data_IF_809450149953
#
_entry.id   IF_809450149953
#
_cell.length_a   1.000
_cell.length_b   1.000
_cell.length_c   1.000
_cell.angle_alpha   90.00
_cell.angle_beta   90.00
_cell.angle_gamma   90.00
#
_symmetry.space_group_name_H-M   'P 1'
#
loop_
_entity.id
_entity.type
_entity.pdbx_description
1 polymer ?
2 non-polymer ?
3 non-polymer ?
4 water ?
#
# COMPACT_ATOMS: atom_id res chain seq x y z
N UNK A 16 -21.13 -7.36 11.64
CA UNK A 16 -21.86 -8.66 11.68
C UNK A 16 -21.06 -9.86 11.17
N UNK A 17 -19.75 -9.72 11.12
CA UNK A 17 -18.86 -10.79 10.68
C UNK A 17 -17.77 -10.87 11.74
N UNK A 18 -17.58 -12.05 12.33
CA UNK A 18 -16.57 -12.21 13.37
C UNK A 18 -15.62 -13.37 13.12
N UNK A 19 -14.41 -13.24 13.64
CA UNK A 19 -13.37 -14.26 13.52
C UNK A 19 -13.69 -15.35 14.55
N UNK A 20 -13.71 -16.60 14.09
CA UNK A 20 -14.01 -17.73 14.98
C UNK A 20 -12.75 -18.31 15.64
N UNK A 21 -11.72 -18.55 14.83
CA UNK A 21 -10.46 -19.10 15.33
C UNK A 21 -9.30 -18.86 14.37
N UNK A 22 -8.09 -19.02 14.88
CA UNK A 22 -6.87 -18.83 14.10
C UNK A 22 -5.92 -20.00 14.33
N UNK A 23 -6.00 -21.00 13.46
CA UNK A 23 -5.15 -22.19 13.55
C UNK A 23 -3.85 -21.95 12.81
N UNK A 24 -2.75 -21.95 13.56
CA UNK A 24 -1.40 -21.74 13.01
C UNK A 24 -1.05 -22.81 11.96
N UNK A 25 -0.17 -22.43 11.03
CA UNK A 25 0.28 -23.32 9.97
C UNK A 25 1.80 -23.40 9.91
N UNK A 26 2.49 -22.28 10.11
CA UNK A 26 3.95 -22.26 10.08
C UNK A 26 4.51 -21.12 10.90
N UNK A 27 5.82 -21.09 11.10
CA UNK A 27 6.45 -20.02 11.88
C UNK A 27 7.80 -19.63 11.26
N UNK A 28 8.44 -18.60 11.82
CA UNK A 28 9.72 -18.16 11.31
C UNK A 28 10.33 -17.06 12.16
N UNK A 29 11.50 -16.59 11.74
CA UNK A 29 12.22 -15.55 12.49
C UNK A 29 11.58 -14.17 12.34
N UNK A 30 10.87 -13.95 11.25
CA UNK A 30 10.23 -12.66 11.02
C UNK A 30 8.75 -12.74 10.61
N UNK A 31 8.38 -13.86 9.97
CA UNK A 31 7.01 -14.05 9.47
C UNK A 31 6.38 -15.37 9.90
N UNK A 32 5.04 -15.42 9.91
CA UNK A 32 4.32 -16.64 10.29
C UNK A 32 3.09 -16.70 9.40
N UNK A 33 2.51 -17.88 9.24
CA UNK A 33 1.33 -18.05 8.39
C UNK A 33 0.28 -18.86 9.12
N UNK A 34 -0.96 -18.41 9.09
CA UNK A 34 -2.03 -19.14 9.77
C UNK A 34 -3.34 -19.20 8.99
N UNK A 35 -4.22 -20.10 9.41
CA UNK A 35 -5.52 -20.29 8.78
C UNK A 35 -6.55 -19.58 9.65
N UNK A 36 -7.37 -18.73 9.04
CA UNK A 36 -8.37 -18.00 9.79
C UNK A 36 -9.78 -18.47 9.48
N UNK A 37 -10.53 -18.76 10.53
CA UNK A 37 -11.90 -19.23 10.39
C UNK A 37 -12.81 -18.09 10.83
N UNK A 38 -13.84 -17.78 10.04
CA UNK A 38 -14.73 -16.66 10.36
C UNK A 38 -16.17 -16.88 9.95
N UNK A 39 -17.07 -16.03 10.45
CA UNK A 39 -18.49 -16.16 10.13
C UNK A 39 -18.96 -15.08 9.17
N UNK A 40 -19.45 -15.47 8.00
CA UNK A 40 -19.90 -14.44 7.08
C UNK A 40 -21.24 -13.91 7.59
N UNK A 41 -21.80 -12.86 6.95
CA UNK A 41 -23.08 -12.27 7.37
C UNK A 41 -24.20 -13.26 7.65
N UNK A 42 -24.51 -14.06 6.65
CA UNK A 42 -25.59 -15.03 6.73
C UNK A 42 -25.45 -16.03 7.87
N UNK A 43 -24.22 -16.40 8.21
CA UNK A 43 -24.00 -17.34 9.28
C UNK A 43 -23.08 -18.49 8.88
N UNK A 44 -22.82 -18.58 7.58
CA UNK A 44 -21.96 -19.61 7.03
C UNK A 44 -20.50 -19.42 7.45
N UNK A 45 -19.84 -20.52 7.79
CA UNK A 45 -18.45 -20.44 8.21
C UNK A 45 -17.56 -20.49 7.00
N UNK A 46 -16.54 -19.65 6.98
CA UNK A 46 -15.61 -19.61 5.87
C UNK A 46 -14.16 -19.58 6.35
N UNK A 47 -13.25 -19.82 5.43
CA UNK A 47 -11.82 -19.86 5.76
C UNK A 47 -10.99 -18.87 4.95
N UNK A 48 -9.79 -18.60 5.44
CA UNK A 48 -8.93 -17.63 4.80
C UNK A 48 -7.50 -17.88 5.27
N UNK A 49 -6.54 -17.74 4.35
CA UNK A 49 -5.13 -17.92 4.71
C UNK A 49 -4.57 -16.54 5.04
N UNK A 50 -4.21 -16.34 6.30
CA UNK A 50 -3.70 -15.04 6.75
C UNK A 50 -2.24 -15.01 7.12
N UNK A 51 -1.55 -13.97 6.67
CA UNK A 51 -0.14 -13.81 6.97
C UNK A 51 0.01 -12.84 8.12
N UNK A 52 0.94 -13.12 9.03
CA UNK A 52 1.18 -12.25 10.19
C UNK A 52 2.68 -12.15 10.51
N UNK A 53 3.09 -11.02 11.06
CA UNK A 53 4.49 -10.85 11.44
C UNK A 53 4.69 -11.41 12.84
N UNK A 54 5.93 -11.37 13.32
CA UNK A 54 6.24 -11.87 14.67
C UNK A 54 6.99 -10.83 15.48
N UNK A 55 7.03 -9.60 14.95
CA UNK A 55 7.72 -8.48 15.58
C UNK A 55 6.84 -7.47 16.34
N UNK A 56 5.60 -7.27 15.91
CA UNK A 56 4.72 -6.30 16.59
C UNK A 56 4.25 -6.82 17.94
N UNK A 57 4.13 -5.95 18.94
CA UNK A 57 3.70 -6.37 20.26
C UNK A 57 2.49 -5.58 20.77
N UNK A 58 2.74 -4.40 21.34
CA UNK A 58 1.65 -3.59 21.88
C UNK A 58 1.29 -2.41 20.97
N UNK A 59 2.18 -2.08 20.04
CA UNK A 59 1.95 -0.95 19.13
C UNK A 59 0.72 -1.14 18.24
N UNK A 60 0.07 -0.03 17.91
CA UNK A 60 -1.13 -0.04 17.06
C UNK A 60 -0.80 -0.43 15.63
N UNK A 61 0.47 -0.26 15.26
CA UNK A 61 0.94 -0.59 13.91
C UNK A 61 2.33 -1.22 13.96
N UNK A 62 2.61 -2.07 12.98
CA UNK A 62 3.91 -2.73 12.89
C UNK A 62 5.03 -1.69 12.87
N UNK A 63 4.95 -0.80 11.89
CA UNK A 63 5.96 0.23 11.76
C UNK A 63 5.41 1.53 11.21
N UNK A 64 6.29 2.38 10.70
CA UNK A 64 5.90 3.65 10.13
C UNK A 64 6.41 3.76 8.70
N UNK A 65 5.93 4.77 8.01
CA UNK A 65 6.30 5.08 6.65
C UNK A 65 6.38 6.61 6.69
N UNK A 66 7.48 7.19 6.23
CA UNK A 66 7.59 8.64 6.30
C UNK A 66 7.42 9.30 4.95
N UNK A 67 6.61 10.36 4.92
CA UNK A 67 6.41 11.15 3.72
C UNK A 67 7.27 12.37 4.07
N UNK A 68 8.54 12.36 3.61
CA UNK A 68 9.51 13.43 3.84
C UNK A 68 9.37 14.49 2.78
N UNK A 69 9.12 15.73 3.20
CA UNK A 69 8.97 16.81 2.27
C UNK A 69 10.13 17.74 2.45
N UNK A 70 11.04 17.72 1.49
CA UNK A 70 12.25 18.55 1.50
C UNK A 70 11.88 19.98 1.06
N UNK A 71 12.12 20.97 1.92
CA UNK A 71 11.76 22.35 1.62
C UNK A 71 12.90 23.35 1.55
N UNK A 72 13.04 23.97 0.38
CA UNK A 72 14.08 24.95 0.14
C UNK A 72 13.45 26.24 -0.37
N UNK A 73 14.04 27.37 -0.03
CA UNK A 73 13.49 28.65 -0.45
C UNK A 73 13.60 29.00 -1.94
N UNK A 74 14.46 28.30 -2.67
CA UNK A 74 14.62 28.59 -4.08
C UNK A 74 14.12 27.44 -4.92
N UNK A 75 13.41 26.51 -4.28
CA UNK A 75 12.91 25.34 -4.99
C UNK A 75 11.52 24.89 -4.57
N UNK A 76 10.90 24.10 -5.43
CA UNK A 76 9.59 23.55 -5.15
C UNK A 76 9.90 22.29 -4.35
N UNK A 77 9.03 21.94 -3.41
CA UNK A 77 9.23 20.77 -2.55
C UNK A 77 9.60 19.48 -3.27
N UNK A 78 10.50 18.72 -2.64
CA UNK A 78 10.93 17.45 -3.17
C UNK A 78 10.39 16.40 -2.20
N UNK A 79 10.14 15.21 -2.71
CA UNK A 79 9.68 14.14 -1.84
C UNK A 79 10.92 13.25 -1.79
N UNK A 80 11.41 12.99 -0.59
CA UNK A 80 12.60 12.16 -0.43
C UNK A 80 12.18 10.69 -0.34
N UNK A 81 12.71 9.88 -1.25
CA UNK A 81 12.40 8.44 -1.29
C UNK A 81 13.69 7.62 -1.17
N UNK A 82 13.55 6.30 -1.03
CA UNK A 82 14.70 5.39 -0.92
C UNK A 82 14.59 4.17 -1.83
N UNK A 83 15.70 3.86 -2.49
CA UNK A 83 15.79 2.72 -3.40
C UNK A 83 16.52 1.61 -2.68
N UNK A 84 15.92 0.44 -2.63
CA UNK A 84 16.57 -0.64 -1.94
C UNK A 84 16.06 -1.99 -2.39
N UNK A 85 17.00 -2.91 -2.60
CA UNK A 85 16.69 -4.27 -3.02
C UNK A 85 15.80 -4.90 -1.96
N UNK A 86 14.70 -5.50 -2.42
CA UNK A 86 13.78 -6.18 -1.53
C UNK A 86 13.70 -7.63 -1.99
N UNK A 87 14.19 -8.54 -1.14
CA UNK A 87 14.21 -9.97 -1.40
C UNK A 87 12.92 -10.57 -1.93
N UNK A 88 11.78 -10.29 -1.26
CA UNK A 88 10.50 -10.85 -1.72
C UNK A 88 10.15 -10.53 -3.15
N UNK A 89 10.68 -9.43 -3.64
CA UNK A 89 10.41 -8.99 -4.99
C UNK A 89 11.52 -9.40 -5.93
N UNK A 90 12.62 -9.88 -5.37
CA UNK A 90 13.74 -10.25 -6.21
C UNK A 90 14.21 -9.04 -7.02
N UNK A 91 14.08 -7.85 -6.44
CA UNK A 91 14.50 -6.66 -7.14
C UNK A 91 14.53 -5.42 -6.27
N UNK A 92 14.83 -4.28 -6.90
CA UNK A 92 14.89 -2.99 -6.21
C UNK A 92 13.54 -2.27 -6.22
N UNK A 93 13.17 -1.70 -5.09
CA UNK A 93 11.91 -0.96 -4.96
C UNK A 93 12.14 0.46 -4.48
N UNK A 94 11.35 1.38 -5.03
CA UNK A 94 11.41 2.78 -4.64
C UNK A 94 10.27 2.96 -3.63
N UNK A 95 10.64 3.21 -2.38
CA UNK A 95 9.68 3.37 -1.30
C UNK A 95 9.86 4.64 -0.46
N UNK A 96 8.96 4.81 0.51
CA UNK A 96 9.05 5.92 1.44
C UNK A 96 9.95 5.37 2.51
N UNK A 97 10.72 6.23 3.16
CA UNK A 97 11.57 5.73 4.22
C UNK A 97 10.65 5.00 5.20
N UNK A 98 11.02 3.81 5.64
CA UNK A 98 10.14 3.09 6.55
C UNK A 98 10.87 2.21 7.55
N UNK A 99 10.20 1.93 8.66
CA UNK A 99 10.80 1.13 9.70
C UNK A 99 9.82 0.57 10.72
N UNK A 100 10.35 -0.11 11.72
CA UNK A 100 9.52 -0.71 12.75
C UNK A 100 9.53 0.16 13.99
N UNK A 101 8.46 0.09 14.77
CA UNK A 101 8.37 0.88 15.99
C UNK A 101 8.79 0.02 17.18
N UNK A 102 9.84 0.44 17.87
CA UNK A 102 10.31 -0.31 19.03
C UNK A 102 9.32 -0.14 20.18
N UNK A 103 9.27 -1.10 21.08
CA UNK A 103 8.35 -1.02 22.20
C UNK A 103 8.55 0.26 23.02
N UNK A 104 7.46 0.96 23.29
CA UNK A 104 7.52 2.18 24.06
C UNK A 104 7.75 3.41 23.20
N UNK A 105 8.23 3.20 21.98
CA UNK A 105 8.50 4.31 21.06
C UNK A 105 7.22 4.79 20.36
N UNK A 106 7.09 6.11 20.21
CA UNK A 106 5.93 6.69 19.57
C UNK A 106 6.13 6.72 18.05
N UNK A 107 5.08 6.44 17.27
CA UNK A 107 5.13 6.42 15.81
C UNK A 107 5.92 7.60 15.27
N UNK A 108 5.66 8.77 15.85
CA UNK A 108 6.33 9.99 15.43
C UNK A 108 7.84 9.91 15.67
N UNK A 109 8.24 9.36 16.81
CA UNK A 109 9.66 9.27 17.12
C UNK A 109 10.33 8.30 16.17
N UNK A 110 9.70 7.15 16.01
CA UNK A 110 10.23 6.10 15.15
C UNK A 110 10.39 6.61 13.73
N UNK A 111 9.45 7.45 13.30
CA UNK A 111 9.49 8.01 11.96
C UNK A 111 10.72 8.89 11.78
N UNK A 112 10.98 9.74 12.76
CA UNK A 112 12.14 10.63 12.69
C UNK A 112 13.44 9.86 12.77
N UNK A 113 13.47 8.84 13.62
CA UNK A 113 14.67 8.03 13.79
C UNK A 113 14.99 7.29 12.50
N UNK A 114 13.99 6.64 11.93
CA UNK A 114 14.17 5.89 10.70
C UNK A 114 14.49 6.77 9.51
N UNK A 115 14.04 8.01 9.54
CA UNK A 115 14.33 8.90 8.43
C UNK A 115 15.78 9.31 8.46
N UNK A 116 16.28 9.60 9.66
CA UNK A 116 17.67 10.02 9.80
C UNK A 116 18.59 8.85 9.49
N UNK A 117 18.17 7.64 9.86
CA UNK A 117 18.98 6.46 9.59
C UNK A 117 19.10 6.16 8.10
N UNK A 118 17.96 6.19 7.40
CA UNK A 118 17.94 5.86 5.97
C UNK A 118 18.24 6.98 4.99
N UNK A 119 18.25 8.23 5.42
CA UNK A 119 18.50 9.33 4.48
C UNK A 119 19.53 10.33 4.98
N UNK A 120 19.63 10.43 6.30
CA UNK A 120 20.57 11.38 6.86
C UNK A 120 19.93 12.71 7.20
N UNK A 121 18.64 12.84 6.87
CA UNK A 121 17.87 14.07 7.12
C UNK A 121 17.18 14.16 8.49
N UNK A 122 17.36 15.29 9.15
CA UNK A 122 16.70 15.50 10.42
C UNK A 122 15.45 16.30 10.01
N UNK A 123 14.29 15.87 10.47
CA UNK A 123 13.08 16.58 10.10
C UNK A 123 12.18 16.87 11.27
N UNK A 124 11.07 17.54 10.98
CA UNK A 124 10.10 17.89 11.99
C UNK A 124 8.77 17.24 11.63
N UNK A 125 7.97 16.90 12.64
CA UNK A 125 6.67 16.30 12.39
C UNK A 125 5.68 17.32 11.82
N UNK A 126 4.93 16.88 10.83
CA UNK A 126 3.90 17.73 10.24
C UNK A 126 2.57 17.14 10.71
N UNK A 127 2.46 15.82 10.62
CA UNK A 127 1.25 15.13 11.05
C UNK A 127 1.43 13.61 11.16
N UNK A 128 0.55 12.99 11.93
CA UNK A 128 0.60 11.56 12.13
C UNK A 128 -0.70 11.04 11.53
N UNK A 129 -0.89 9.73 11.49
CA UNK A 129 -2.13 9.21 10.94
C UNK A 129 -2.54 8.00 11.74
N UNK A 130 -3.77 7.50 11.51
CA UNK A 130 -4.23 6.32 12.23
C UNK A 130 -3.47 5.09 11.68
N UNK A 131 -3.70 3.92 12.25
CA UNK A 131 -3.01 2.72 11.77
C UNK A 131 -3.68 2.34 10.46
N UNK A 132 -2.90 2.27 9.38
CA UNK A 132 -3.48 1.91 8.09
C UNK A 132 -2.92 0.56 7.61
N UNK A 133 -3.78 -0.26 7.00
CA UNK A 133 -3.36 -1.58 6.55
C UNK A 133 -2.59 -1.64 5.23
N UNK A 134 -1.54 -2.47 5.19
CA UNK A 134 -0.69 -2.64 4.02
C UNK A 134 -1.27 -3.55 2.94
N UNK A 135 -1.95 -4.61 3.36
CA UNK A 135 -2.54 -5.55 2.40
C UNK A 135 -3.58 -6.33 3.16
N UNK A 136 -4.73 -5.69 3.45
CA UNK A 136 -5.86 -6.27 4.19
C UNK A 136 -6.37 -7.62 3.70
N UNK A 137 -6.32 -7.88 2.40
CA UNK A 137 -6.80 -9.16 1.91
C UNK A 137 -5.80 -10.29 2.10
N UNK A 138 -4.66 -9.95 2.73
CA UNK A 138 -3.59 -10.91 2.95
C UNK A 138 -2.98 -10.84 4.36
N UNK A 139 -2.69 -9.66 4.87
CA UNK A 139 -2.06 -9.57 6.19
C UNK A 139 -2.66 -8.54 7.15
N UNK A 140 -2.34 -8.72 8.42
CA UNK A 140 -2.80 -7.83 9.48
C UNK A 140 -1.78 -6.70 9.65
N UNK A 141 -0.90 -6.56 8.68
CA UNK A 141 0.12 -5.52 8.75
C UNK A 141 -0.43 -4.10 8.64
N UNK A 142 -0.22 -3.30 9.68
CA UNK A 142 -0.67 -1.91 9.68
C UNK A 142 0.52 -1.02 9.98
N UNK A 143 0.46 0.23 9.53
CA UNK A 143 1.55 1.16 9.75
C UNK A 143 0.98 2.53 10.04
N UNK A 144 1.86 3.48 10.34
CA UNK A 144 1.45 4.84 10.61
C UNK A 144 2.16 5.68 9.56
N UNK A 145 1.43 6.48 8.78
CA UNK A 145 2.07 7.30 7.79
C UNK A 145 2.31 8.66 8.43
N UNK A 146 3.57 8.98 8.68
CA UNK A 146 3.92 10.24 9.31
C UNK A 146 4.48 11.21 8.29
N UNK A 147 3.84 12.38 8.19
CA UNK A 147 4.30 13.40 7.28
C UNK A 147 5.30 14.21 8.07
N UNK A 148 6.49 14.32 7.51
CA UNK A 148 7.61 15.02 8.13
C UNK A 148 8.18 16.06 7.18
N UNK A 149 8.57 17.21 7.72
CA UNK A 149 9.16 18.24 6.89
C UNK A 149 10.65 18.29 7.15
N UNK A 150 11.41 18.60 6.10
CA UNK A 150 12.86 18.69 6.18
C UNK A 150 13.27 20.04 5.63
N UNK A 151 14.10 20.75 6.40
CA UNK A 151 14.57 22.07 5.96
C UNK A 151 15.86 21.97 5.15
N UNK A 152 15.74 22.00 3.83
CA UNK A 152 16.92 21.89 3.00
C UNK A 152 17.88 23.06 3.08
N UNK A 153 17.40 24.21 3.54
CA UNK A 153 18.23 25.40 3.65
C UNK A 153 19.11 25.36 4.90
N UNK A 154 18.72 24.56 5.88
CA UNK A 154 19.47 24.45 7.13
C UNK A 154 20.86 23.87 6.86
N UNK A 155 21.85 24.39 7.58
CA UNK A 155 23.23 23.94 7.42
C UNK A 155 23.46 22.49 7.85
N UNK A 156 22.57 21.98 8.70
CA UNK A 156 22.68 20.60 9.19
C UNK A 156 22.28 19.60 8.10
N UNK A 157 21.41 20.03 7.21
CA UNK A 157 20.94 19.19 6.11
C UNK A 157 21.73 19.45 4.83
N UNK A 158 22.85 20.17 4.95
CA UNK A 158 23.69 20.50 3.80
C UNK A 158 24.23 19.25 3.10
N UNK A 159 24.97 18.45 3.84
CA UNK A 159 25.53 17.21 3.31
C UNK A 159 25.03 16.10 4.21
N UNK A 160 23.86 15.51 3.87
CA UNK A 160 23.20 14.44 4.62
C UNK A 160 23.92 13.10 4.50
N UNK A 161 24.44 12.60 5.62
CA UNK A 161 25.15 11.33 5.62
C UNK A 161 24.32 10.23 6.27
N UNK A 162 23.69 9.37 5.45
CA UNK A 162 22.85 8.26 5.92
C UNK A 162 23.61 7.40 6.93
N UNK A 163 22.86 6.75 7.83
CA UNK A 163 23.47 5.88 8.85
C UNK A 163 22.67 4.57 8.96
N UNK A 164 22.70 3.74 7.90
CA UNK A 164 21.97 2.47 7.88
C UNK A 164 22.39 1.41 8.92
N UNK A 165 21.46 0.53 9.28
CA UNK A 165 21.72 -0.50 10.27
C UNK A 165 22.47 -1.71 9.77
N UNK A 166 22.36 -2.81 10.50
CA UNK A 166 23.04 -4.06 10.14
C UNK A 166 22.53 -4.68 8.83
N UNK A 167 23.34 -4.56 7.79
CA UNK A 167 22.99 -5.14 6.50
C UNK A 167 21.97 -4.36 5.67
N UNK A 168 21.80 -3.08 5.98
CA UNK A 168 20.85 -2.26 5.24
C UNK A 168 21.64 -1.40 4.26
N UNK A 169 21.29 -1.51 2.99
CA UNK A 169 21.96 -0.72 1.95
C UNK A 169 20.89 0.07 1.21
N UNK A 170 20.93 1.39 1.41
CA UNK A 170 19.94 2.28 0.84
C UNK A 170 20.41 3.46 -0.02
N UNK A 171 19.79 3.64 -1.18
CA UNK A 171 20.15 4.77 -2.02
C UNK A 171 19.02 5.79 -1.85
N UNK A 172 19.35 7.06 -1.76
CA UNK A 172 18.34 8.09 -1.57
C UNK A 172 18.00 8.86 -2.84
N UNK A 173 16.71 8.97 -3.16
CA UNK A 173 16.28 9.66 -4.37
C UNK A 173 15.24 10.74 -4.07
N UNK A 174 15.58 11.99 -4.31
CA UNK A 174 14.63 13.08 -4.07
C UNK A 174 13.96 13.42 -5.38
N UNK A 175 12.64 13.36 -5.41
CA UNK A 175 11.89 13.66 -6.62
C UNK A 175 10.98 14.86 -6.40
N UNK A 176 10.80 15.70 -7.43
CA UNK A 176 9.97 16.91 -7.40
C UNK A 176 8.51 16.58 -7.15
N UNK A 177 7.97 17.14 -6.07
CA UNK A 177 6.59 16.91 -5.73
C UNK A 177 5.66 17.25 -6.90
N UNK A 178 6.00 18.31 -7.63
CA UNK A 178 5.22 18.77 -8.78
C UNK A 178 5.15 17.78 -9.94
N UNK A 179 6.24 17.03 -10.12
CA UNK A 179 6.34 16.07 -11.22
C UNK A 179 6.65 14.66 -10.72
N UNK A 180 6.31 14.37 -9.46
CA UNK A 180 6.56 13.06 -8.86
C UNK A 180 6.06 11.87 -9.66
N UNK A 181 4.83 11.93 -10.16
CA UNK A 181 4.31 10.80 -10.92
C UNK A 181 5.11 10.53 -12.19
N UNK A 182 5.38 11.55 -12.99
CA UNK A 182 6.13 11.36 -14.22
C UNK A 182 7.53 10.83 -13.96
N UNK A 183 8.19 11.41 -12.96
CA UNK A 183 9.55 11.01 -12.59
C UNK A 183 9.59 9.58 -12.04
N UNK A 184 8.48 9.11 -11.51
CA UNK A 184 8.44 7.76 -10.97
C UNK A 184 8.29 6.77 -12.11
N UNK A 185 7.52 7.16 -13.11
CA UNK A 185 7.31 6.31 -14.28
C UNK A 185 8.62 6.12 -15.04
N UNK A 186 9.48 7.14 -14.98
CA UNK A 186 10.75 7.11 -15.66
C UNK A 186 11.71 6.06 -15.09
N UNK A 187 11.83 6.04 -13.78
CA UNK A 187 12.73 5.12 -13.08
C UNK A 187 12.32 3.63 -13.13
N UNK A 188 11.02 3.36 -13.30
CA UNK A 188 10.54 1.98 -13.34
C UNK A 188 10.90 1.22 -14.62
N UNK A 189 10.91 1.92 -15.74
CA UNK A 189 11.22 1.30 -17.03
C UNK A 189 12.71 1.02 -17.27
N UNK A 190 13.57 2.00 -17.00
CA UNK A 190 15.02 1.89 -17.23
C UNK A 190 15.81 0.92 -16.36
N UNK A 191 15.39 0.71 -15.11
CA UNK A 191 16.12 -0.20 -14.20
C UNK A 191 15.30 -1.43 -13.82
N UNK A 192 14.17 -1.65 -14.49
CA UNK A 192 13.30 -2.79 -14.19
C UNK A 192 12.87 -2.66 -12.73
N UNK A 193 12.92 -1.44 -12.24
CA UNK A 193 12.56 -1.10 -10.86
C UNK A 193 11.09 -1.28 -10.60
N UNK A 194 10.73 -1.18 -9.32
CA UNK A 194 9.33 -1.26 -8.91
C UNK A 194 9.06 -0.19 -7.87
N UNK A 195 7.93 0.51 -8.00
CA UNK A 195 7.53 1.56 -7.08
C UNK A 195 6.54 0.93 -6.10
N UNK A 196 6.52 1.43 -4.87
CA UNK A 196 5.60 0.90 -3.88
C UNK A 196 4.19 1.41 -4.24
N UNK A 197 3.16 0.63 -3.95
CA UNK A 197 1.80 1.08 -4.25
C UNK A 197 1.41 2.36 -3.50
N UNK A 198 1.89 2.51 -2.27
CA UNK A 198 1.58 3.70 -1.49
C UNK A 198 2.26 4.93 -2.07
N UNK A 199 3.50 4.77 -2.51
CA UNK A 199 4.21 5.88 -3.10
C UNK A 199 3.52 6.29 -4.40
N UNK A 200 3.01 5.31 -5.14
CA UNK A 200 2.36 5.61 -6.39
C UNK A 200 1.00 6.27 -6.23
N UNK A 201 0.23 5.82 -5.23
CA UNK A 201 -1.10 6.36 -4.97
C UNK A 201 -0.99 7.80 -4.53
N UNK A 202 0.13 8.08 -3.88
CA UNK A 202 0.40 9.41 -3.41
C UNK A 202 0.71 10.29 -4.61
N UNK A 203 1.54 9.78 -5.53
CA UNK A 203 1.90 10.55 -6.73
C UNK A 203 0.69 10.70 -7.66
N UNK A 204 -0.22 9.74 -7.65
CA UNK A 204 -1.39 9.85 -8.49
C UNK A 204 -2.31 10.97 -7.98
N UNK A 205 -2.44 11.08 -6.66
CA UNK A 205 -3.31 12.11 -6.11
C UNK A 205 -2.71 13.47 -6.39
N UNK A 206 -1.39 13.57 -6.31
CA UNK A 206 -0.71 14.84 -6.59
C UNK A 206 -1.01 15.32 -8.02
N UNK A 207 -1.13 14.37 -8.95
CA UNK A 207 -1.42 14.72 -10.34
C UNK A 207 -2.88 15.13 -10.43
N UNK A 208 -3.76 14.31 -9.86
CA UNK A 208 -5.19 14.58 -9.91
C UNK A 208 -5.53 15.95 -9.34
N UNK A 209 -4.91 16.29 -8.22
CA UNK A 209 -5.16 17.58 -7.59
C UNK A 209 -4.54 18.74 -8.38
N UNK A 210 -3.27 18.57 -8.79
CA UNK A 210 -2.57 19.61 -9.53
C UNK A 210 -2.97 19.59 -11.00
N UNK B 16 23.54 -5.49 -8.45
CA UNK B 16 24.59 -5.81 -7.44
C UNK B 16 24.03 -6.80 -6.44
N UNK B 17 22.71 -6.81 -6.30
CA UNK B 17 22.06 -7.74 -5.37
C UNK B 17 21.08 -8.60 -6.16
N UNK B 18 21.08 -9.90 -5.90
CA UNK B 18 20.17 -10.81 -6.60
C UNK B 18 19.79 -12.03 -5.77
N UNK B 19 18.73 -12.71 -6.21
CA UNK B 19 18.24 -13.89 -5.52
C UNK B 19 19.17 -15.07 -5.79
N UNK B 20 19.42 -15.86 -4.76
CA UNK B 20 20.29 -17.01 -4.89
C UNK B 20 19.51 -18.32 -4.74
N UNK B 21 18.47 -18.31 -3.92
CA UNK B 21 17.67 -19.50 -3.73
C UNK B 21 16.38 -19.22 -2.95
N UNK B 22 15.30 -19.87 -3.34
CA UNK B 22 14.01 -19.70 -2.69
C UNK B 22 13.49 -21.04 -2.16
N UNK B 23 13.73 -21.30 -0.87
CA UNK B 23 13.31 -22.55 -0.24
C UNK B 23 11.87 -22.49 0.28
N UNK B 24 11.06 -23.45 -0.16
CA UNK B 24 9.67 -23.54 0.26
C UNK B 24 9.63 -23.78 1.77
N UNK B 25 8.60 -23.24 2.43
CA UNK B 25 8.43 -23.45 3.86
C UNK B 25 7.02 -23.97 4.09
N UNK B 26 6.05 -23.44 3.34
CA UNK B 26 4.68 -23.90 3.44
C UNK B 26 3.85 -23.51 2.23
N UNK B 27 2.76 -24.24 1.99
CA UNK B 27 1.91 -23.95 0.85
C UNK B 27 0.42 -23.88 1.24
N UNK B 28 -0.41 -23.47 0.30
CA UNK B 28 -1.84 -23.37 0.55
C UNK B 28 -2.57 -23.03 -0.74
N UNK B 29 -3.87 -23.29 -0.77
CA UNK B 29 -4.68 -23.03 -1.97
C UNK B 29 -4.52 -21.62 -2.53
N UNK B 30 -4.18 -20.65 -1.68
CA UNK B 30 -4.02 -19.28 -2.15
C UNK B 30 -2.71 -18.61 -1.75
N UNK B 31 -2.19 -18.99 -0.58
CA UNK B 31 -0.97 -18.38 -0.05
C UNK B 31 0.21 -19.33 0.12
N UNK B 32 1.43 -18.85 -0.13
CA UNK B 32 2.64 -19.67 -0.02
C UNK B 32 3.76 -18.99 0.80
N UNK B 33 4.26 -19.65 1.84
CA UNK B 33 5.34 -19.07 2.65
C UNK B 33 6.68 -19.52 2.06
N UNK B 34 7.73 -18.72 2.22
CA UNK B 34 9.01 -19.07 1.61
C UNK B 34 10.22 -18.46 2.29
N UNK B 35 11.37 -19.11 2.17
CA UNK B 35 12.60 -18.59 2.74
C UNK B 35 13.45 -18.24 1.53
N UNK B 36 13.95 -17.01 1.49
CA UNK B 36 14.74 -16.55 0.37
C UNK B 36 16.18 -16.27 0.79
N UNK B 37 17.12 -16.69 -0.03
CA UNK B 37 18.54 -16.47 0.28
C UNK B 37 19.07 -15.57 -0.84
N UNK B 38 19.76 -14.49 -0.50
CA UNK B 38 20.25 -13.55 -1.50
C UNK B 38 21.63 -13.00 -1.18
N UNK B 39 22.18 -12.20 -2.10
CA UNK B 39 23.50 -11.62 -1.91
C UNK B 39 23.45 -10.09 -1.86
N UNK B 40 24.14 -9.49 -0.89
CA UNK B 40 24.16 -8.02 -0.79
C UNK B 40 25.27 -7.43 -1.66
N UNK B 41 25.43 -6.08 -1.68
CA UNK B 41 26.45 -5.40 -2.49
C UNK B 41 27.90 -5.78 -2.21
N UNK B 42 28.20 -6.15 -0.97
CA UNK B 42 29.55 -6.50 -0.60
C UNK B 42 29.92 -7.94 -0.93
N UNK B 43 29.02 -8.64 -1.60
CA UNK B 43 29.29 -10.01 -1.97
C UNK B 43 29.03 -11.00 -0.85
N UNK B 44 28.22 -10.58 0.12
CA UNK B 44 27.90 -11.43 1.26
C UNK B 44 26.47 -11.98 1.13
N UNK B 45 26.28 -13.21 1.63
CA UNK B 45 24.98 -13.87 1.56
C UNK B 45 24.12 -13.65 2.81
N UNK B 46 22.82 -13.41 2.60
CA UNK B 46 21.85 -13.15 3.67
C UNK B 46 20.53 -13.82 3.31
N UNK B 47 19.66 -14.01 4.31
CA UNK B 47 18.35 -14.61 4.06
C UNK B 47 17.22 -13.60 4.28
N UNK B 48 15.98 -14.06 4.10
CA UNK B 48 14.81 -13.20 4.26
C UNK B 48 13.56 -14.02 4.03
N UNK B 49 12.64 -14.01 4.99
CA UNK B 49 11.38 -14.76 4.85
C UNK B 49 10.35 -13.99 4.01
N UNK B 50 9.78 -14.67 3.01
CA UNK B 50 8.83 -14.05 2.09
C UNK B 50 7.50 -14.77 1.88
N UNK B 51 6.52 -14.05 1.35
CA UNK B 51 5.21 -14.64 1.10
C UNK B 51 4.87 -14.49 -0.37
N UNK B 52 4.12 -15.45 -0.92
CA UNK B 52 3.75 -15.43 -2.33
C UNK B 52 2.37 -16.01 -2.54
N UNK B 53 1.71 -15.58 -3.62
CA UNK B 53 0.39 -16.10 -3.94
C UNK B 53 0.55 -17.26 -4.90
N UNK B 54 0.10 -18.43 -4.47
CA UNK B 54 0.19 -19.64 -5.29
C UNK B 54 -0.56 -19.46 -6.59
N UNK B 55 -1.54 -18.56 -6.58
CA UNK B 55 -2.28 -18.29 -7.79
C UNK B 55 -1.52 -17.24 -8.58
N UNK B 56 -0.31 -17.59 -8.99
CA UNK B 56 0.54 -16.69 -9.77
C UNK B 56 0.86 -17.33 -11.11
N UNK B 57 0.53 -16.61 -12.18
CA UNK B 57 0.78 -17.09 -13.54
C UNK B 57 1.85 -16.21 -14.17
N UNK B 58 1.63 -15.76 -15.40
CA UNK B 58 2.60 -14.90 -16.05
C UNK B 58 1.88 -13.78 -16.78
N UNK B 59 1.33 -12.88 -15.99
CA UNK B 59 0.61 -11.72 -16.52
C UNK B 59 1.47 -10.52 -16.23
N UNK B 60 0.84 -9.36 -16.14
CA UNK B 60 1.55 -8.12 -15.85
C UNK B 60 1.64 -7.86 -14.34
N UNK B 61 0.62 -8.31 -13.60
CA UNK B 61 0.58 -8.14 -12.15
C UNK B 61 -0.48 -9.08 -11.55
N UNK B 62 -0.43 -9.26 -10.23
CA UNK B 62 -1.39 -10.11 -9.50
C UNK B 62 -2.82 -9.63 -9.67
N UNK B 63 -3.03 -8.31 -9.53
CA UNK B 63 -4.36 -7.75 -9.65
C UNK B 63 -4.41 -6.26 -9.93
N UNK B 64 -5.60 -5.68 -9.75
CA UNK B 64 -5.83 -4.25 -9.98
C UNK B 64 -6.45 -3.56 -8.79
N UNK B 65 -6.17 -2.27 -8.67
CA UNK B 65 -6.74 -1.44 -7.63
C UNK B 65 -7.37 -0.32 -8.47
N UNK B 66 -8.66 -0.05 -8.28
CA UNK B 66 -9.32 0.99 -9.06
C UNK B 66 -9.61 2.26 -8.28
N UNK B 67 -9.11 3.40 -8.76
CA UNK B 67 -9.43 4.69 -8.14
C UNK B 67 -10.63 5.17 -8.95
N UNK B 68 -11.85 5.01 -8.41
CA UNK B 68 -13.10 5.42 -9.08
C UNK B 68 -13.53 6.85 -8.74
N UNK B 69 -13.46 7.74 -9.73
CA UNK B 69 -13.88 9.12 -9.52
C UNK B 69 -15.28 9.33 -10.12
N UNK B 70 -16.30 9.44 -9.25
CA UNK B 70 -17.69 9.65 -9.65
C UNK B 70 -17.88 11.14 -9.96
N UNK B 71 -18.24 11.43 -11.21
CA UNK B 71 -18.42 12.81 -11.67
C UNK B 71 -19.83 13.21 -12.14
N UNK B 72 -20.44 14.13 -11.42
CA UNK B 72 -21.76 14.61 -11.80
C UNK B 72 -21.64 16.11 -11.99
N UNK B 73 -22.23 16.65 -13.07
CA UNK B 73 -22.16 18.10 -13.28
C UNK B 73 -22.68 18.89 -12.09
N UNK B 74 -21.99 19.99 -11.80
CA UNK B 74 -22.34 20.89 -10.71
C UNK B 74 -22.22 20.29 -9.32
N UNK B 75 -21.55 19.15 -9.23
CA UNK B 75 -21.33 18.46 -7.98
C UNK B 75 -19.83 18.28 -7.78
N UNK B 76 -19.44 18.05 -6.53
CA UNK B 76 -18.03 17.77 -6.20
C UNK B 76 -17.84 16.35 -6.68
N UNK B 77 -16.60 16.01 -7.01
CA UNK B 77 -16.34 14.64 -7.44
C UNK B 77 -16.30 13.77 -6.19
N UNK B 78 -16.79 12.54 -6.33
CA UNK B 78 -16.80 11.59 -5.23
C UNK B 78 -15.80 10.47 -5.52
N UNK B 79 -15.06 10.03 -4.51
CA UNK B 79 -14.14 8.92 -4.70
C UNK B 79 -14.93 7.71 -4.18
N UNK B 80 -15.20 6.75 -5.05
CA UNK B 80 -15.94 5.56 -4.64
C UNK B 80 -15.03 4.51 -3.97
N UNK B 81 -15.26 4.24 -2.70
CA UNK B 81 -14.48 3.25 -1.95
C UNK B 81 -15.38 2.06 -1.55
N UNK B 82 -14.76 0.99 -1.06
CA UNK B 82 -15.49 -0.17 -0.61
C UNK B 82 -15.12 -0.55 0.83
N UNK B 83 -16.10 -1.07 1.55
CA UNK B 83 -15.94 -1.48 2.94
C UNK B 83 -16.17 -2.99 2.96
N UNK B 84 -15.21 -3.74 3.50
CA UNK B 84 -15.29 -5.20 3.54
C UNK B 84 -14.65 -5.78 4.77
N UNK B 85 -15.20 -6.88 5.25
CA UNK B 85 -14.62 -7.57 6.39
C UNK B 85 -13.37 -8.27 5.83
N UNK B 86 -12.23 -8.09 6.50
CA UNK B 86 -10.99 -8.69 6.06
C UNK B 86 -10.41 -9.66 7.09
N UNK B 87 -10.60 -10.98 6.87
CA UNK B 87 -10.11 -12.04 7.74
C UNK B 87 -8.71 -11.83 8.30
N UNK B 88 -7.74 -11.43 7.46
CA UNK B 88 -6.39 -11.22 7.96
C UNK B 88 -6.32 -10.11 8.99
N UNK B 89 -7.29 -9.19 8.92
CA UNK B 89 -7.34 -8.05 9.82
C UNK B 89 -8.23 -8.25 11.03
N UNK B 90 -9.15 -9.20 10.94
CA UNK B 90 -10.05 -9.44 12.06
C UNK B 90 -11.02 -8.29 12.21
N UNK B 91 -11.30 -7.61 11.10
CA UNK B 91 -12.22 -6.49 11.15
C UNK B 91 -12.55 -5.95 9.78
N UNK B 92 -13.13 -4.76 9.74
CA UNK B 92 -13.50 -4.15 8.47
C UNK B 92 -12.50 -3.11 7.97
N UNK B 93 -12.36 -3.00 6.65
CA UNK B 93 -11.44 -2.05 6.03
C UNK B 93 -12.09 -1.29 4.88
N UNK B 94 -11.68 -0.03 4.72
CA UNK B 94 -12.14 0.86 3.65
C UNK B 94 -11.04 0.78 2.60
N UNK B 95 -11.38 0.32 1.40
CA UNK B 95 -10.40 0.16 0.32
C UNK B 95 -10.87 0.61 -1.05
N UNK B 96 -9.92 0.69 -1.99
CA UNK B 96 -10.22 1.02 -3.39
C UNK B 96 -10.72 -0.28 -3.96
N UNK B 97 -11.78 -0.22 -4.75
CA UNK B 97 -12.28 -1.47 -5.32
C UNK B 97 -11.08 -2.21 -5.93
N UNK B 98 -10.98 -3.51 -5.68
CA UNK B 98 -9.83 -4.26 -6.19
C UNK B 98 -10.09 -5.73 -6.42
N UNK B 99 -9.34 -6.29 -7.35
CA UNK B 99 -9.49 -7.70 -7.65
C UNK B 99 -8.34 -8.23 -8.47
N UNK B 100 -8.25 -9.56 -8.54
CA UNK B 100 -7.20 -10.24 -9.30
C UNK B 100 -7.53 -10.21 -10.79
N UNK B 101 -6.51 -10.08 -11.63
CA UNK B 101 -6.71 -10.05 -13.07
C UNK B 101 -6.93 -11.50 -13.53
N UNK B 102 -7.96 -11.70 -14.36
CA UNK B 102 -8.28 -13.02 -14.88
C UNK B 102 -7.32 -13.41 -15.99
N UNK B 103 -7.15 -14.71 -16.19
CA UNK B 103 -6.25 -15.19 -17.22
C UNK B 103 -6.68 -14.70 -18.60
N UNK B 104 -5.77 -14.02 -19.31
CA UNK B 104 -6.10 -13.53 -20.63
C UNK B 104 -7.00 -12.32 -20.56
N UNK B 105 -6.60 -11.37 -19.72
CA UNK B 105 -7.36 -10.15 -19.52
C UNK B 105 -6.40 -8.97 -19.29
N UNK B 106 -6.74 -7.82 -19.83
CA UNK B 106 -5.91 -6.64 -19.67
C UNK B 106 -6.28 -5.91 -18.37
N UNK B 107 -5.30 -5.24 -17.76
CA UNK B 107 -5.53 -4.51 -16.51
C UNK B 107 -6.78 -3.64 -16.60
N UNK B 108 -6.88 -2.88 -17.69
CA UNK B 108 -8.00 -2.00 -17.89
C UNK B 108 -9.30 -2.76 -17.83
N UNK B 109 -9.32 -3.94 -18.45
CA UNK B 109 -10.52 -4.73 -18.47
C UNK B 109 -10.83 -5.26 -17.08
N UNK B 110 -9.78 -5.63 -16.36
CA UNK B 110 -9.95 -6.15 -15.01
C UNK B 110 -10.49 -5.04 -14.11
N UNK B 111 -9.99 -3.82 -14.32
CA UNK B 111 -10.40 -2.64 -13.54
C UNK B 111 -11.88 -2.34 -13.75
N UNK B 112 -12.32 -2.29 -15.00
CA UNK B 112 -13.72 -1.98 -15.23
C UNK B 112 -14.66 -3.08 -14.74
N UNK B 113 -14.20 -4.33 -14.79
CA UNK B 113 -15.00 -5.46 -14.35
C UNK B 113 -15.12 -5.50 -12.85
N UNK B 114 -13.97 -5.39 -12.20
CA UNK B 114 -13.94 -5.44 -10.75
C UNK B 114 -14.72 -4.28 -10.15
N UNK B 115 -14.87 -3.20 -10.91
CA UNK B 115 -15.60 -2.04 -10.40
C UNK B 115 -17.10 -2.29 -10.44
N UNK B 116 -17.56 -2.74 -11.59
CA UNK B 116 -18.97 -3.03 -11.78
C UNK B 116 -19.43 -4.17 -10.85
N UNK B 117 -18.54 -5.12 -10.56
CA UNK B 117 -18.90 -6.23 -9.67
C UNK B 117 -18.94 -5.80 -8.21
N UNK B 118 -18.00 -4.98 -7.80
CA UNK B 118 -17.97 -4.57 -6.41
C UNK B 118 -18.81 -3.33 -6.04
N UNK B 119 -19.11 -2.46 -7.01
CA UNK B 119 -19.91 -1.26 -6.73
C UNK B 119 -21.12 -1.08 -7.64
N UNK B 120 -21.11 -1.76 -8.78
CA UNK B 120 -22.21 -1.62 -9.73
C UNK B 120 -21.93 -0.59 -10.81
N UNK B 121 -21.04 0.36 -10.51
CA UNK B 121 -20.68 1.42 -11.44
C UNK B 121 -19.96 0.97 -12.68
N UNK B 122 -20.23 1.65 -13.78
CA UNK B 122 -19.58 1.39 -15.06
C UNK B 122 -18.83 2.66 -15.48
N UNK B 123 -17.51 2.61 -15.58
CA UNK B 123 -16.76 3.81 -15.95
C UNK B 123 -15.89 3.70 -17.19
N UNK B 124 -15.07 4.72 -17.40
CA UNK B 124 -14.15 4.77 -18.53
C UNK B 124 -12.73 4.90 -18.00
N UNK B 125 -11.79 4.18 -18.61
CA UNK B 125 -10.39 4.24 -18.18
C UNK B 125 -9.84 5.66 -18.35
N UNK B 126 -9.13 6.14 -17.34
CA UNK B 126 -8.53 7.47 -17.39
C UNK B 126 -7.03 7.29 -17.60
N UNK B 127 -6.41 6.55 -16.70
CA UNK B 127 -4.98 6.30 -16.83
C UNK B 127 -4.60 4.97 -16.18
N UNK B 128 -3.43 4.46 -16.57
CA UNK B 128 -2.91 3.20 -16.05
C UNK B 128 -1.58 3.42 -15.37
N UNK B 129 -1.24 2.50 -14.48
CA UNK B 129 0.02 2.59 -13.80
C UNK B 129 0.80 1.31 -14.07
N UNK B 130 2.10 1.36 -13.85
CA UNK B 130 2.86 0.14 -14.06
C UNK B 130 2.60 -0.71 -12.81
N UNK B 131 2.91 -1.99 -12.86
CA UNK B 131 2.68 -2.81 -11.69
C UNK B 131 3.49 -2.26 -10.52
N UNK B 132 2.85 -2.08 -9.37
CA UNK B 132 3.54 -1.57 -8.18
C UNK B 132 3.43 -2.58 -7.04
N UNK B 133 4.44 -2.64 -6.17
CA UNK B 133 4.42 -3.60 -5.08
C UNK B 133 3.51 -3.27 -3.90
N UNK B 134 2.74 -4.26 -3.47
CA UNK B 134 1.82 -4.12 -2.35
C UNK B 134 2.49 -3.99 -1.00
N UNK B 135 3.55 -4.78 -0.77
CA UNK B 135 4.31 -4.76 0.48
C UNK B 135 5.61 -5.45 0.11
N UNK B 136 6.59 -4.67 -0.37
CA UNK B 136 7.92 -5.12 -0.80
C UNK B 136 8.70 -6.00 0.17
N UNK B 137 8.73 -5.62 1.44
CA UNK B 137 9.49 -6.40 2.40
C UNK B 137 8.79 -7.56 3.07
N UNK B 138 7.81 -8.13 2.40
CA UNK B 138 7.08 -9.26 2.96
C UNK B 138 6.51 -10.15 1.86
N UNK B 139 6.07 -9.51 0.77
CA UNK B 139 5.46 -10.23 -0.34
C UNK B 139 5.96 -9.76 -1.71
N UNK B 140 5.55 -10.47 -2.75
CA UNK B 140 5.97 -10.13 -4.10
C UNK B 140 4.75 -9.66 -4.91
N UNK B 141 3.61 -9.56 -4.23
CA UNK B 141 2.36 -9.13 -4.83
C UNK B 141 2.42 -7.74 -5.46
N UNK B 142 1.96 -7.65 -6.70
CA UNK B 142 1.94 -6.38 -7.42
C UNK B 142 0.52 -6.08 -7.88
N UNK B 143 0.22 -4.81 -8.10
CA UNK B 143 -1.10 -4.46 -8.61
C UNK B 143 -0.91 -3.34 -9.61
N UNK B 144 -1.95 -3.07 -10.37
CA UNK B 144 -1.96 -1.97 -11.30
C UNK B 144 -2.99 -1.05 -10.65
N UNK B 145 -2.66 0.23 -10.51
CA UNK B 145 -3.64 1.14 -9.96
C UNK B 145 -4.22 1.82 -11.19
N UNK B 146 -5.49 1.56 -11.47
CA UNK B 146 -6.15 2.15 -12.61
C UNK B 146 -7.15 3.23 -12.19
N UNK B 147 -6.94 4.45 -12.70
CA UNK B 147 -7.86 5.55 -12.43
C UNK B 147 -8.99 5.42 -13.44
N UNK B 148 -10.22 5.32 -12.93
CA UNK B 148 -11.40 5.18 -13.75
C UNK B 148 -12.38 6.29 -13.42
N UNK B 149 -12.91 6.93 -14.45
CA UNK B 149 -13.87 7.99 -14.20
C UNK B 149 -15.25 7.40 -14.39
N UNK B 150 -16.20 7.85 -13.59
CA UNK B 150 -17.56 7.34 -13.72
C UNK B 150 -18.48 8.52 -13.96
N UNK B 151 -19.09 8.56 -15.14
CA UNK B 151 -20.03 9.63 -15.45
C UNK B 151 -21.33 9.37 -14.68
N UNK B 152 -21.54 10.11 -13.60
CA UNK B 152 -22.73 9.92 -12.80
C UNK B 152 -23.98 10.56 -13.35
N UNK B 153 -23.89 11.13 -14.55
CA UNK B 153 -25.06 11.76 -15.15
C UNK B 153 -25.65 10.85 -16.21
N UNK B 154 -25.07 9.66 -16.34
CA UNK B 154 -25.54 8.68 -17.31
C UNK B 154 -26.52 7.78 -16.57
N UNK B 155 -27.51 7.27 -17.31
CA UNK B 155 -28.54 6.42 -16.73
C UNK B 155 -28.03 5.13 -16.09
N UNK B 156 -27.08 4.47 -16.76
CA UNK B 156 -26.54 3.21 -16.26
C UNK B 156 -25.87 3.36 -14.89
N UNK B 157 -25.51 4.59 -14.54
CA UNK B 157 -24.86 4.84 -13.26
C UNK B 157 -25.76 5.56 -12.27
N UNK B 158 -27.03 5.70 -12.62
CA UNK B 158 -27.99 6.35 -11.75
C UNK B 158 -28.23 5.46 -10.53
N UNK B 159 -28.58 4.21 -10.81
CA UNK B 159 -28.81 3.23 -9.76
C UNK B 159 -27.94 2.02 -10.07
N UNK B 160 -26.64 2.11 -9.73
CA UNK B 160 -25.68 1.03 -9.97
C UNK B 160 -26.00 -0.25 -9.20
N UNK B 161 -25.96 -1.38 -9.90
CA UNK B 161 -26.25 -2.67 -9.29
C UNK B 161 -25.00 -3.50 -9.06
N UNK B 162 -24.57 -3.61 -7.79
CA UNK B 162 -23.37 -4.40 -7.45
C UNK B 162 -23.65 -5.90 -7.55
N UNK B 163 -22.80 -6.62 -8.26
CA UNK B 163 -22.96 -8.06 -8.43
C UNK B 163 -21.75 -8.73 -7.80
N UNK B 164 -21.79 -8.96 -6.48
CA UNK B 164 -20.69 -9.58 -5.76
C UNK B 164 -20.58 -11.08 -6.00
N UNK B 165 -19.34 -11.59 -6.00
CA UNK B 165 -19.13 -13.01 -6.22
C UNK B 165 -19.52 -13.78 -4.99
N UNK B 166 -19.60 -15.10 -5.09
CA UNK B 166 -19.98 -15.90 -3.95
C UNK B 166 -19.08 -15.65 -2.74
N UNK B 167 -19.70 -15.39 -1.60
CA UNK B 167 -18.95 -15.16 -0.38
C UNK B 167 -18.33 -13.78 -0.27
N UNK B 168 -18.62 -12.92 -1.24
CA UNK B 168 -18.06 -11.57 -1.20
C UNK B 168 -19.13 -10.65 -0.63
N UNK B 169 -18.75 -9.84 0.35
CA UNK B 169 -19.70 -8.93 0.96
C UNK B 169 -19.11 -7.52 0.97
N UNK B 170 -19.51 -6.73 0.00
CA UNK B 170 -19.02 -5.37 -0.16
C UNK B 170 -20.05 -4.28 0.09
N UNK B 171 -19.64 -3.25 0.83
CA UNK B 171 -20.52 -2.13 1.11
C UNK B 171 -19.89 -0.96 0.40
N UNK B 172 -20.67 -0.25 -0.42
CA UNK B 172 -20.14 0.90 -1.16
C UNK B 172 -20.20 2.19 -0.34
N UNK B 173 -19.12 2.95 -0.39
CA UNK B 173 -19.04 4.19 0.39
C UNK B 173 -18.39 5.24 -0.48
N UNK B 174 -19.13 6.28 -0.81
CA UNK B 174 -18.61 7.36 -1.64
C UNK B 174 -18.38 8.61 -0.84
N UNK B 175 -17.15 9.11 -0.91
CA UNK B 175 -16.77 10.30 -0.16
C UNK B 175 -16.26 11.37 -1.09
N UNK B 176 -16.52 12.65 -0.73
CA UNK B 176 -16.08 13.78 -1.54
C UNK B 176 -14.57 13.75 -1.68
N UNK B 177 -14.11 13.86 -2.91
CA UNK B 177 -12.68 13.87 -3.20
C UNK B 177 -12.06 15.11 -2.59
N UNK B 178 -12.79 16.22 -2.61
CA UNK B 178 -12.30 17.49 -2.07
C UNK B 178 -12.12 17.54 -0.55
N UNK B 179 -12.63 16.53 0.15
CA UNK B 179 -12.54 16.47 1.60
C UNK B 179 -12.26 15.02 2.08
N UNK B 180 -11.70 14.20 1.18
CA UNK B 180 -11.42 12.78 1.45
C UNK B 180 -10.72 12.41 2.77
N UNK B 181 -9.59 13.04 3.04
CA UNK B 181 -8.84 12.76 4.24
C UNK B 181 -9.64 13.02 5.52
N UNK B 182 -10.41 14.11 5.55
CA UNK B 182 -11.20 14.43 6.74
C UNK B 182 -12.47 13.58 6.84
N UNK B 183 -13.03 13.23 5.69
CA UNK B 183 -14.23 12.41 5.68
C UNK B 183 -13.87 10.96 6.00
N UNK B 184 -12.59 10.62 5.90
CA UNK B 184 -12.15 9.26 6.22
C UNK B 184 -12.01 9.20 7.73
N UNK B 185 -11.40 10.24 8.29
CA UNK B 185 -11.21 10.32 9.71
C UNK B 185 -12.56 10.35 10.40
N UNK B 186 -13.55 10.88 9.70
CA UNK B 186 -14.90 10.98 10.24
C UNK B 186 -15.54 9.60 10.37
N UNK B 187 -14.99 8.64 9.64
CA UNK B 187 -15.50 7.29 9.69
C UNK B 187 -14.75 6.49 10.74
N UNK B 188 -13.44 6.71 10.82
CA UNK B 188 -12.60 6.02 11.78
C UNK B 188 -13.00 6.38 13.21
N UNK B 189 -13.59 7.57 13.34
CA UNK B 189 -14.02 8.06 14.63
C UNK B 189 -15.42 7.56 14.93
N UNK B 190 -16.23 7.44 13.87
CA UNK B 190 -17.60 6.99 14.01
C UNK B 190 -17.71 5.55 14.51
N UNK B 191 -16.76 4.71 14.12
CA UNK B 191 -16.75 3.31 14.54
C UNK B 191 -15.37 2.76 14.22
N UNK B 192 -15.03 1.59 14.75
CA UNK B 192 -13.73 1.01 14.48
C UNK B 192 -13.68 0.61 13.01
N UNK B 193 -12.66 1.11 12.31
CA UNK B 193 -12.44 0.86 10.90
C UNK B 193 -10.98 1.06 10.56
N UNK B 194 -10.51 0.33 9.56
CA UNK B 194 -9.14 0.55 9.16
C UNK B 194 -9.16 0.95 7.68
N UNK B 195 -8.48 2.07 7.41
CA UNK B 195 -8.41 2.59 6.06
C UNK B 195 -7.19 1.99 5.41
N UNK B 196 -7.35 1.57 4.15
CA UNK B 196 -6.24 1.00 3.39
C UNK B 196 -5.13 2.06 3.24
N UNK B 197 -3.88 1.63 3.29
CA UNK B 197 -2.75 2.55 3.20
C UNK B 197 -2.67 3.31 1.89
N UNK B 198 -3.11 2.68 0.81
CA UNK B 198 -3.09 3.33 -0.48
C UNK B 198 -4.15 4.45 -0.51
N UNK B 199 -5.33 4.12 0.01
CA UNK B 199 -6.39 5.10 0.10
C UNK B 199 -5.93 6.31 0.92
N UNK B 200 -5.27 6.06 2.04
CA UNK B 200 -4.80 7.15 2.91
C UNK B 200 -3.72 7.97 2.23
N UNK B 201 -2.76 7.29 1.60
CA UNK B 201 -1.68 7.98 0.91
C UNK B 201 -2.28 8.93 -0.12
N UNK B 202 -3.26 8.43 -0.86
CA UNK B 202 -3.95 9.21 -1.87
C UNK B 202 -4.59 10.46 -1.23
N UNK B 203 -5.35 10.24 -0.16
CA UNK B 203 -6.03 11.30 0.58
C UNK B 203 -5.05 12.34 1.15
N UNK B 204 -3.88 11.91 1.59
CA UNK B 204 -2.90 12.85 2.13
C UNK B 204 -2.35 13.74 1.04
N UNK B 205 -2.13 13.17 -0.14
CA UNK B 205 -1.58 13.94 -1.25
C UNK B 205 -2.60 14.96 -1.82
N UNK B 206 -3.88 14.61 -1.80
CA UNK B 206 -4.87 15.56 -2.28
C UNK B 206 -4.76 16.83 -1.48
N UNK B 207 -4.38 16.72 -0.21
CA UNK B 207 -4.23 17.88 0.65
C UNK B 207 -2.85 18.50 0.52
N UNK B 208 -1.84 17.68 0.23
CA UNK B 208 -0.49 18.19 0.10
C UNK B 208 -0.24 18.97 -1.18
N UNK B 209 -0.96 18.64 -2.24
CA UNK B 209 -0.79 19.34 -3.53
C UNK B 209 -0.94 20.85 -3.50
N UNK B 210 -1.55 21.39 -2.44
CA UNK B 210 -1.73 22.83 -2.36
C UNK B 210 -1.24 23.38 -1.02
X LIG C 1 13.09 1.41 4.38
X LIG D 1 16.30 1.70 9.03
X LIG E 1 13.63 -0.47 11.74
X LIG F 1 13.66 -0.73 8.13
X LIG F 1 14.08 0.27 9.18
X LIG F 1 13.69 -0.12 6.60
X LIG F 1 12.14 -1.27 8.37
X LIG F 1 14.61 -2.03 8.21
X LIG F 1 14.14 -3.22 8.84
X LIG F 1 15.12 -4.38 8.85
X LIG F 1 14.54 -5.51 9.54
X LIG F 1 15.51 -4.92 7.46
X LIG F 1 16.52 -4.05 6.87
X LIG F 1 16.02 -6.34 7.86
X LIG F 1 17.42 -6.36 8.25
X LIG F 1 15.07 -6.74 9.00
X LIG F 1 13.91 -7.51 8.46
X LIG F 1 12.59 -7.13 8.43
X LIG F 1 11.86 -8.09 7.87
X LIG F 1 12.67 -9.10 7.52
X LIG F 1 12.47 -10.36 6.89
X LIG F 1 11.22 -10.72 6.51
X LIG F 1 13.56 -11.24 6.64
X LIG F 1 14.98 -10.92 7.03
X LIG F 1 15.09 -9.59 7.68
X LIG F 1 13.98 -8.74 7.90
X LIG G 1 -12.05 -7.28 -3.73
X LIG H 1 -14.79 -8.63 -6.67
X LIG I 1 -12.61 -11.11 -8.68
X LIG J 1 -10.99 -10.02 -5.53
X LIG J 1 -9.89 -9.33 -4.79
X LIG J 1 -10.51 -10.52 -7.01
X LIG J 1 -12.28 -9.04 -5.76
X LIG J 1 -11.58 -11.33 -4.77
X LIG J 1 -10.70 -12.45 -4.65
X LIG J 1 -11.32 -13.64 -3.93
X LIG J 1 -10.35 -14.68 -3.85
X LIG J 1 -11.75 -13.40 -2.49
X LIG J 1 -13.04 -12.82 -2.43
X LIG J 1 -11.67 -14.83 -1.88
X LIG J 1 -12.92 -15.58 -2.06
X LIG J 1 -10.46 -15.48 -2.65
X LIG J 1 -9.17 -15.31 -1.89
X LIG J 1 -8.13 -14.51 -2.24
X LIG J 1 -7.16 -14.59 -1.33
X LIG J 1 -7.56 -15.44 -0.38
X LIG J 1 -6.95 -15.91 0.82
X LIG J 1 -5.72 -15.46 1.13
X LIG J 1 -7.59 -16.84 1.67
X LIG J 1 -8.96 -17.39 1.37
X LIG J 1 -9.53 -16.84 0.09
X LIG J 1 -8.84 -15.91 -0.72
#
# INVERSE_FOLDING_TARGET
>A
GSMESQEPTESSQNGKQYIISEELISEGKWVKLEKTTYMDPTGKTRTWESVKRTTRKEQTADGVAVIPVLQRTLHYECIVLVKQFRPPMGGYCIEFPAGLIDDGETPEAAALRELEEETGYKGDIAECSPAVCMDPGLSNCTIHIVTVTINGDDAENARPKPKPGDGEFVEVISLPKNDLLQRLDALVAEEHLTVDARVYSYALALKHANAK
>B
GSMESQEPTESSQNGKQYIISEELISEGKWVKLEKTTYMDPTGKTRTWESVKRTTRKEQTADGVAVIPVLQRTLHYECIVLVKQFRPPMGGYCIEFPAGLIDDGETPEAAALRELEEETGYKGDIAECSPAVCMDPGLSNCTIHIVTVTINGDDAENARPKPKPGDGEFVEVISLPKNDLLQRLDALVAEEHLTVDARVYSYALALKHANAK
>C hetero
1 MG MG
>D hetero
1 MG MG
>E hetero
1 MG MG
>F hetero
1 AMP P O1P O2P O3P O5' C5' C4' O4' C3' O3' C2' O2' C1' N9 C8 N7 C5 C6 N6 N1 C2 N3 C4
>G hetero
1 MG MG
>H hetero
1 MG MG
>I hetero
1 MG MG
>J hetero
1 AMP P O1P O2P O3P O5' C5' C4' O4' C3' O3' C2' O2' C1' N9 C8 N7 C5 C6 N6 N1 C2 N3 C4
#
